data_IF_961167107523
#
_entry.id   IF_961167107523
#
_cell.length_a   1.000
_cell.length_b   1.000
_cell.length_c   1.000
_cell.angle_alpha   90.00
_cell.angle_beta   90.00
_cell.angle_gamma   90.00
#
_symmetry.space_group_name_H-M   'P 1'
#
loop_
_entity.id
_entity.type
_entity.pdbx_description
1 polymer ?
#
# COMPACT_ATOMS: atom_id res chain seq x y z
N UNK A 1 -38.87 7.57 -70.99
CA UNK A 1 -37.99 6.59 -70.61
C UNK A 1 -36.46 7.43 -70.74
N UNK A 2 -36.13 8.18 -69.99
CA UNK A 2 -35.79 7.98 -68.57
C UNK A 2 -34.61 6.78 -68.29
N UNK A 3 -33.48 7.26 -68.24
CA UNK A 3 -32.30 6.52 -67.41
C UNK A 3 -31.22 8.17 -67.41
N UNK A 4 -31.35 8.44 -66.04
CA UNK A 4 -30.48 9.26 -65.17
C UNK A 4 -30.46 8.73 -63.74
N UNK A 5 -28.85 8.42 -63.40
CA UNK A 5 -28.49 8.58 -62.06
C UNK A 5 -28.52 6.84 -61.46
N UNK A 6 -27.17 6.48 -61.38
CA UNK A 6 -26.13 5.57 -60.61
C UNK A 6 -25.26 6.36 -59.72
N UNK A 7 -24.48 7.41 -59.64
CA UNK A 7 -23.83 7.81 -58.46
C UNK A 7 -23.81 8.47 -57.58
N UNK A 8 -25.26 9.06 -57.14
CA UNK A 8 -25.19 8.93 -55.51
C UNK A 8 -25.18 8.22 -54.27
N UNK A 9 -25.68 7.14 -54.71
CA UNK A 9 -25.39 6.32 -53.39
C UNK A 9 -24.51 5.91 -53.08
N UNK A 10 -22.79 5.47 -53.47
CA UNK A 10 -21.78 5.50 -52.65
C UNK A 10 -21.60 6.92 -51.84
N UNK A 11 -21.30 8.09 -52.37
CA UNK A 11 -20.74 8.64 -50.99
C UNK A 11 -21.71 8.82 -50.18
N UNK A 12 -22.98 8.38 -49.50
CA UNK A 12 -23.47 8.48 -48.06
C UNK A 12 -22.69 7.54 -47.26
N UNK A 13 -22.65 6.45 -47.62
CA UNK A 13 -22.26 4.88 -46.83
C UNK A 13 -20.88 6.05 -46.35
N UNK A 14 -19.67 6.73 -46.74
CA UNK A 14 -18.56 6.90 -46.43
C UNK A 14 -18.31 8.01 -45.17
N UNK A 15 -19.77 8.74 -45.17
CA UNK A 15 -19.85 9.91 -43.96
C UNK A 15 -20.42 9.24 -43.02
N UNK A 16 -20.85 7.87 -42.60
CA UNK A 16 -21.42 7.33 -41.73
C UNK A 16 -20.36 6.52 -40.66
N UNK A 17 -19.27 6.25 -41.76
CA UNK A 17 -18.32 5.63 -41.33
C UNK A 17 -16.98 6.21 -40.34
N UNK A 18 -16.58 7.32 -40.79
CA UNK A 18 -15.53 8.53 -39.88
C UNK A 18 -15.97 8.92 -38.82
N UNK A 19 -17.60 9.26 -38.53
CA UNK A 19 -17.85 9.50 -37.27
C UNK A 19 -18.05 8.86 -36.19
N UNK A 20 -18.02 7.48 -36.04
CA UNK A 20 -17.60 6.87 -34.75
C UNK A 20 -17.19 6.29 -34.25
N UNK A 21 -15.75 7.02 -33.94
CA UNK A 21 -14.75 6.22 -32.90
C UNK A 21 -14.51 7.03 -31.24
N UNK A 22 -15.78 7.62 -31.20
CA UNK A 22 -15.78 8.80 -29.77
C UNK A 22 -17.08 8.24 -29.11
N UNK A 23 -18.25 7.09 -29.73
CA UNK A 23 -19.23 6.77 -29.19
C UNK A 23 -19.29 5.54 -28.80
N UNK A 24 -18.17 4.52 -28.72
CA UNK A 24 -17.90 3.10 -28.84
C UNK A 24 -17.99 2.87 -26.73
N UNK A 25 -18.12 4.09 -26.40
CA UNK A 25 -18.10 3.34 -24.67
C UNK A 25 -19.46 3.12 -24.36
N UNK A 26 -20.83 3.20 -25.07
CA UNK A 26 -21.80 3.06 -25.19
C UNK A 26 -22.83 1.48 -25.38
N UNK A 27 -22.10 0.92 -26.26
CA UNK A 27 -22.11 -0.22 -26.84
C UNK A 27 -21.89 -1.51 -26.32
N UNK A 28 -21.26 -1.32 -25.72
CA UNK A 28 -20.96 -3.10 -24.94
C UNK A 28 -21.44 -3.02 -23.45
N UNK A 29 -22.81 -3.75 -23.23
CA UNK A 29 -23.79 -3.77 -22.19
C UNK A 29 -22.61 -3.84 -21.24
N UNK A 30 -22.44 -3.49 -20.32
CA UNK A 30 -21.79 -3.88 -19.30
C UNK A 30 -21.56 -5.54 -18.96
N UNK A 31 -22.63 -5.96 -18.94
CA UNK A 31 -23.49 -7.67 -18.74
C UNK A 31 -22.36 -8.16 -19.08
N UNK A 32 -21.65 -7.82 -20.22
CA UNK A 32 -20.73 -8.98 -21.07
C UNK A 32 -19.09 -8.46 -21.01
N UNK A 33 -18.95 -8.06 -20.01
CA UNK A 33 -17.54 -7.48 -19.15
C UNK A 33 -17.49 -8.51 -17.75
N UNK A 34 -16.64 -9.49 -17.75
CA UNK A 34 -16.50 -10.37 -16.32
C UNK A 34 -16.81 -8.74 -15.45
N UNK A 35 -17.36 -9.31 -14.22
CA UNK A 35 -17.02 -8.23 -12.82
C UNK A 35 -15.64 -7.91 -12.55
N UNK A 36 -14.81 -8.94 -12.63
CA UNK A 36 -13.26 -8.33 -11.99
C UNK A 36 -12.32 -7.85 -13.47
N UNK A 37 -13.14 -6.98 -14.49
CA UNK A 37 -12.44 -6.28 -15.63
C UNK A 37 -13.11 -5.07 -15.70
N UNK A 38 -14.65 -4.78 -15.25
CA UNK A 38 -15.06 -3.70 -15.36
C UNK A 38 -14.34 -2.44 -14.66
N UNK A 39 -14.37 -1.21 -15.83
CA UNK A 39 -14.01 -0.08 -14.37
C UNK A 39 -14.72 -0.02 -13.31
N UNK A 40 -14.18 0.55 -12.03
CA UNK A 40 -15.04 0.74 -11.13
C UNK A 40 -16.26 1.66 -11.91
N UNK A 41 -17.25 1.40 -11.87
CA UNK A 41 -18.88 2.04 -12.03
C UNK A 41 -19.35 3.38 -10.77
N UNK A 42 -18.26 2.91 -9.79
CA UNK A 42 -18.80 4.28 -8.42
C UNK A 42 -17.63 5.02 -8.01
N UNK A 43 -18.09 6.14 -8.79
CA UNK A 43 -17.20 7.82 -8.38
C UNK A 43 -16.00 7.38 -7.43
N UNK A 44 -14.90 7.85 -7.72
CA UNK A 44 -13.92 7.41 -6.40
C UNK A 44 -14.61 8.35 -4.96
N UNK A 45 -14.24 7.56 -3.81
CA UNK A 45 -14.52 7.54 -2.83
C UNK A 45 -16.01 7.22 -2.27
N UNK A 46 -17.02 6.89 -3.40
CA UNK A 46 -18.25 5.84 -2.34
C UNK A 46 -18.18 5.10 -1.65
N UNK A 47 -17.06 4.20 -2.12
CA UNK A 47 -17.06 3.30 -0.96
C UNK A 47 -16.69 3.57 0.20
N UNK A 48 -15.45 4.55 0.04
CA UNK A 48 -14.72 5.06 1.70
C UNK A 48 -16.14 6.16 2.20
N UNK A 49 -16.96 7.04 1.80
CA UNK A 49 -18.02 7.36 2.26
C UNK A 49 -19.05 6.52 2.87
N UNK A 50 -19.45 5.11 2.15
CA UNK A 50 -20.42 4.16 2.65
C UNK A 50 -19.54 3.89 4.07
N UNK A 51 -18.11 3.21 3.97
CA UNK A 51 -17.75 2.65 4.61
C UNK A 51 -17.51 3.34 6.12
N UNK A 52 -17.60 4.75 6.04
CA UNK A 52 -17.49 5.59 7.01
C UNK A 52 -18.81 5.83 7.93
N UNK A 53 -19.91 5.66 6.71
CA UNK A 53 -21.33 5.93 7.34
C UNK A 53 -21.84 5.00 8.02
N UNK A 54 -21.00 3.22 7.49
CA UNK A 54 -21.24 2.60 8.45
C UNK A 54 -21.16 2.50 9.91
N UNK A 55 -19.48 2.99 9.93
CA UNK A 55 -18.91 2.95 10.79
C UNK A 55 -19.80 4.23 12.13
N UNK A 56 -20.20 5.49 11.02
CA UNK A 56 -21.19 6.53 12.25
C UNK A 56 -22.64 5.74 12.95
N UNK A 57 -23.00 4.89 11.98
CA UNK A 57 -24.17 4.31 12.45
C UNK A 57 -24.14 3.07 13.19
N UNK A 58 -23.40 2.26 13.19
CA UNK A 58 -22.81 1.55 14.29
C UNK A 58 -23.05 1.56 15.56
N UNK A 59 -23.48 1.08 16.67
CA UNK A 59 -23.66 1.34 18.12
C UNK A 59 -21.95 0.79 18.52
N UNK A 60 -21.84 1.73 19.58
CA UNK A 60 -20.21 1.35 20.11
C UNK A 60 -20.91 0.23 21.23
N UNK A 61 -19.61 -0.55 21.41
CA UNK A 61 -19.59 -1.65 22.72
C UNK A 61 -19.01 -0.80 24.09
N UNK A 62 -18.23 -0.09 23.46
CA UNK A 62 -17.47 0.45 25.03
C UNK A 62 -16.56 1.59 24.47
N UNK A 63 -16.23 2.45 25.65
CA UNK A 63 -15.98 4.03 25.53
C UNK A 63 -14.82 4.19 27.12
N UNK A 64 -14.23 3.00 26.52
CA UNK A 64 -13.28 3.33 27.85
C UNK A 64 -12.11 2.18 28.02
N UNK A 65 -10.44 2.07 28.54
CA UNK A 65 -9.62 1.62 28.09
C UNK A 65 -10.24 0.34 29.20
N UNK A 66 -10.60 0.32 29.45
CA UNK A 66 -11.04 -1.03 30.46
C UNK A 66 -12.05 -1.84 30.02
N UNK A 67 -13.34 -0.87 29.25
CA UNK A 67 -14.35 -1.99 28.40
C UNK A 67 -14.03 -3.22 27.78
N UNK A 68 -12.38 -2.91 26.74
CA UNK A 68 -11.97 -3.84 26.07
C UNK A 68 -11.64 -5.35 26.53
N UNK A 69 -12.21 -6.21 25.55
CA UNK A 69 -11.69 -7.70 26.14
C UNK A 69 -10.12 -7.86 25.41
N UNK A 70 -9.29 -7.82 25.97
CA UNK A 70 -7.65 -8.58 26.50
C UNK A 70 -7.85 -9.96 25.66
N UNK A 71 -8.18 -10.87 26.25
CA UNK A 71 -8.18 -12.03 25.95
C UNK A 71 -7.32 -13.10 24.96
N UNK A 72 -7.35 -12.16 23.57
CA UNK A 72 -5.84 -12.45 22.53
C UNK A 72 -4.66 -11.66 22.93
N UNK A 73 -3.53 -12.97 23.01
CA UNK A 73 -2.45 -12.17 23.07
C UNK A 73 -1.62 -11.97 21.49
N UNK A 74 -1.11 -10.81 22.26
CA UNK A 74 -0.51 -10.35 20.83
C UNK A 74 0.27 -11.58 19.63
N UNK A 75 0.13 -12.11 18.54
CA UNK A 75 0.61 -13.03 18.22
C UNK A 75 2.15 -12.65 18.04
N UNK A 76 2.66 -14.09 17.93
CA UNK A 76 4.59 -14.24 17.87
C UNK A 76 5.43 -13.63 16.59
N UNK A 77 4.02 -13.57 15.85
CA UNK A 77 4.35 -12.94 13.83
C UNK A 77 3.38 -12.38 13.60
N UNK A 78 3.27 -11.81 12.46
CA UNK A 78 2.08 -10.65 12.12
C UNK A 78 1.09 -11.68 11.68
N UNK A 79 -0.46 -11.30 12.35
CA UNK A 79 -1.23 -12.40 11.48
C UNK A 79 -2.29 -11.30 10.99
N UNK A 80 -3.49 -11.99 10.03
CA UNK A 80 -4.68 -11.13 9.30
C UNK A 80 -5.50 -11.28 10.46
N UNK A 81 -6.01 -9.83 10.46
CA UNK A 81 -7.05 -9.44 11.14
C UNK A 81 -7.63 -8.37 10.16
N UNK A 82 -9.41 -8.72 10.23
CA UNK A 82 -9.98 -7.80 9.28
C UNK A 82 -11.31 -6.96 10.18
N UNK A 83 -11.19 -5.76 9.82
CA UNK A 83 -11.68 -4.54 10.69
C UNK A 83 -12.65 -4.25 10.05
N UNK A 84 -13.96 -4.04 10.39
CA UNK A 84 -15.51 -4.12 9.49
C UNK A 84 -16.91 -4.70 10.05
N UNK A 85 -17.91 -4.61 9.37
CA UNK A 85 -19.07 -4.81 9.84
C UNK A 85 -19.12 -5.90 11.05
N UNK A 86 -18.25 -6.94 10.87
CA UNK A 86 -18.35 -7.88 11.88
C UNK A 86 -17.18 -7.61 12.94
N UNK A 87 -16.85 -6.18 12.89
CA UNK A 87 -15.70 -6.21 14.37
C UNK A 87 -16.75 -5.43 15.30
N UNK A 88 -16.62 -4.82 16.53
CA UNK A 88 -16.82 -4.32 17.41
C UNK A 88 -16.42 -2.85 17.34
N UNK A 89 -17.28 -1.95 17.66
CA UNK A 89 -16.61 -0.29 17.55
C UNK A 89 -16.64 -0.18 18.98
N UNK A 90 -15.92 0.83 18.93
CA UNK A 90 -15.51 1.44 20.13
C UNK A 90 -15.90 3.10 20.07
N UNK A 91 -15.98 3.89 21.02
CA UNK A 91 -16.54 5.33 20.96
C UNK A 91 -15.05 5.66 21.73
N UNK A 92 -14.11 6.04 21.07
CA UNK A 92 -12.82 6.72 21.93
C UNK A 92 -12.63 8.41 21.60
N UNK A 93 -12.76 9.14 22.60
CA UNK A 93 -12.64 10.65 22.62
C UNK A 93 -13.83 11.08 21.63
N UNK A 94 -15.15 10.50 21.25
CA UNK A 94 -15.85 11.05 20.36
C UNK A 94 -15.89 10.75 18.99
N UNK A 95 -14.87 9.46 18.99
CA UNK A 95 -14.87 9.03 17.34
C UNK A 95 -15.37 8.10 17.43
N UNK A 96 -16.10 7.17 16.42
CA UNK A 96 -16.44 5.88 16.37
C UNK A 96 -14.98 4.79 15.76
N UNK A 97 -15.16 3.65 15.86
CA UNK A 97 -13.47 3.22 15.30
C UNK A 97 -13.67 1.36 15.68
N UNK A 98 -13.66 0.79 14.80
CA UNK A 98 -13.25 -0.69 14.74
C UNK A 98 -12.10 -0.81 15.37
N UNK A 99 -11.58 -1.95 16.75
CA UNK A 99 -10.42 -2.03 17.14
C UNK A 99 -9.96 -3.58 17.35
N UNK A 100 -9.15 -3.39 17.51
CA UNK A 100 -8.64 -4.68 18.26
C UNK A 100 -7.86 -4.69 19.68
N UNK A 101 -7.79 -5.67 20.52
CA UNK A 101 -7.02 -5.84 21.66
C UNK A 101 -6.41 -6.68 21.79
N UNK A 102 -5.24 -6.83 22.24
CA UNK A 102 -4.01 -7.78 22.79
C UNK A 102 -3.96 -7.37 24.35
N UNK A 103 -3.60 -8.88 24.77
CA UNK A 103 -2.30 -8.50 25.94
C UNK A 103 -1.36 -8.95 25.34
N UNK A 104 -0.50 -8.14 25.64
CA UNK A 104 1.22 -8.22 25.35
C UNK A 104 1.57 -8.98 26.32
N UNK A 105 2.94 -10.16 25.46
CA UNK A 105 3.92 -10.93 26.65
C UNK A 105 4.56 -10.23 27.30
N UNK A 106 4.75 -11.18 28.74
CA UNK A 106 5.76 -10.36 29.48
C UNK A 106 6.52 -10.92 30.00
N UNK A 107 7.39 -10.87 30.52
CA UNK A 107 9.12 -11.69 30.99
C UNK A 107 9.98 -11.98 29.34
N UNK A 108 9.45 -11.24 28.23
CA UNK A 108 10.10 -11.29 27.29
C UNK A 108 11.43 -10.04 27.09
N UNK A 109 12.40 -10.03 26.39
CA UNK A 109 13.48 -9.13 26.18
C UNK A 109 13.14 -7.75 26.03
N UNK A 110 13.04 -6.76 26.49
CA UNK A 110 12.72 -5.48 25.99
C UNK A 110 13.54 -4.77 25.00
N UNK A 111 13.88 -3.61 24.32
CA UNK A 111 12.75 -3.71 23.41
C UNK A 111 12.37 -4.77 22.48
N UNK A 112 11.35 -4.84 22.70
CA UNK A 112 10.69 -5.73 21.04
C UNK A 112 9.78 -4.89 20.22
N UNK A 113 9.37 -4.89 18.93
CA UNK A 113 8.89 -4.53 18.30
C UNK A 113 7.62 -5.38 17.56
N UNK A 114 6.39 -4.20 17.36
CA UNK A 114 5.29 -4.43 17.18
C UNK A 114 5.23 -4.44 15.45
N UNK A 115 5.36 -5.33 14.38
CA UNK A 115 5.05 -4.47 13.07
C UNK A 115 3.40 -4.81 12.73
N UNK A 116 3.06 -3.71 12.12
CA UNK A 116 1.90 -3.15 11.38
C UNK A 116 1.91 -3.06 9.90
N UNK A 117 1.27 -4.02 9.31
CA UNK A 117 1.11 -3.70 8.20
C UNK A 117 -0.74 -3.85 7.74
N UNK A 118 -1.19 -2.24 6.77
CA UNK A 118 -2.56 -2.46 6.52
C UNK A 118 -2.39 -2.68 4.97
N UNK A 119 -3.38 -3.45 4.50
CA UNK A 119 -3.54 -3.61 2.56
C UNK A 119 -4.79 -2.63 2.75
N UNK A 120 -4.21 -2.15 0.98
CA UNK A 120 -5.21 -1.23 0.41
C UNK A 120 -6.67 -2.21 0.42
N UNK A 121 -7.82 -1.22 0.54
CA UNK A 121 -9.37 -1.72 0.63
C UNK A 121 -9.77 -0.86 -0.61
N UNK A 122 -9.78 -1.61 -1.59
CA UNK A 122 -10.45 -1.26 -2.92
C UNK A 122 -9.57 -1.93 -4.12
N UNK A 123 -10.29 -2.71 -4.99
CA UNK A 123 -9.92 -2.97 -6.16
C UNK A 123 -8.78 -2.16 -7.07
N UNK A 124 -9.14 -0.85 -7.46
CA UNK A 124 -8.41 0.03 -7.66
C UNK A 124 -7.47 0.85 -7.19
N UNK A 125 -6.43 0.89 -7.02
CA UNK A 125 -5.44 2.22 -6.08
C UNK A 125 -5.85 2.85 -6.27
N UNK A 126 -6.53 4.34 -7.23
CA UNK A 126 -7.34 5.31 -7.11
C UNK A 126 -8.28 5.43 -6.55
N UNK A 127 -8.84 4.36 -6.16
CA UNK A 127 -10.15 4.51 -5.44
C UNK A 127 -10.29 3.72 -3.93
N UNK A 128 -9.04 3.51 -3.54
CA UNK A 128 -8.61 2.64 -2.89
C UNK A 128 -8.31 3.48 -1.40
N UNK A 129 -8.65 3.10 -0.37
CA UNK A 129 -7.78 3.41 1.29
C UNK A 129 -7.51 2.93 1.50
N UNK A 130 -7.04 2.93 3.30
CA UNK A 130 -6.37 2.41 3.84
C UNK A 130 -6.79 2.27 5.74
N UNK A 131 -6.77 1.12 6.13
CA UNK A 131 -7.05 1.28 7.62
C UNK A 131 -5.88 1.75 8.19
N UNK A 132 -6.11 3.05 9.17
CA UNK A 132 -4.28 3.75 9.48
C UNK A 132 -4.68 3.92 11.12
N UNK A 133 -3.43 2.76 12.20
CA UNK A 133 -3.59 2.37 13.00
C UNK A 133 -3.13 3.80 13.92
N UNK A 134 -3.85 3.82 14.96
CA UNK A 134 -3.83 4.46 16.38
C UNK A 134 -3.38 3.19 16.94
N UNK A 135 -2.33 3.28 17.93
CA UNK A 135 -1.82 2.17 18.98
C UNK A 135 -1.63 2.61 20.51
N UNK A 136 -2.27 2.67 21.49
CA UNK A 136 -2.45 2.57 22.65
C UNK A 136 -1.84 1.26 23.55
N UNK A 137 -0.51 1.87 24.19
CA UNK A 137 -0.13 0.92 24.89
C UNK A 137 -0.57 0.94 26.42
N UNK A 138 -0.94 0.22 27.15
CA UNK A 138 -1.91 0.27 28.82
C UNK A 138 -0.87 -1.09 30.14
N UNK A 139 -0.94 -0.08 30.90
CA UNK A 139 -0.62 -1.03 31.89
C UNK A 139 -1.57 -1.96 32.37
N UNK A 140 -1.34 -2.50 33.67
CA UNK A 140 -2.10 -3.29 34.48
C UNK A 140 -3.29 -3.12 34.48
N UNK A 141 -3.76 -1.52 35.33
CA UNK A 141 -4.69 -1.10 35.44
C UNK A 141 -5.60 -0.22 34.52
N UNK A 142 -4.90 -0.77 32.77
CA UNK A 142 -5.49 -0.24 31.73
C UNK A 142 -5.71 1.16 31.38
N UNK A 143 -4.42 1.66 32.31
CA UNK A 143 -4.08 3.13 31.75
C UNK A 143 -3.03 3.41 30.84
N UNK A 144 -3.15 4.65 29.94
CA UNK A 144 -3.00 4.55 29.07
C UNK A 144 -0.75 5.10 28.94
N UNK A 145 0.01 3.93 28.93
CA UNK A 145 1.12 4.47 29.37
C UNK A 145 1.92 5.11 28.09
N UNK A 146 1.45 4.72 26.75
CA UNK A 146 1.67 4.77 25.14
C UNK A 146 0.84 5.34 24.73
N UNK A 147 0.54 6.52 23.64
CA UNK A 147 0.14 6.43 22.58
C UNK A 147 0.77 7.25 21.31
N UNK A 148 0.39 6.38 20.23
CA UNK A 148 0.75 6.83 19.10
C UNK A 148 0.11 6.67 17.43
N UNK A 149 0.28 7.66 16.76
CA UNK A 149 -0.58 7.28 15.45
C UNK A 149 1.09 6.41 14.88
N UNK A 150 0.69 5.25 14.05
CA UNK A 150 2.02 5.08 13.04
C UNK A 150 1.61 5.22 11.78
N UNK A 151 2.86 5.73 11.47
CA UNK A 151 3.16 6.51 10.00
C UNK A 151 3.57 5.08 8.92
N UNK A 152 2.74 4.86 8.22
CA UNK A 152 2.59 3.82 7.36
C UNK A 152 3.27 4.26 6.16
N UNK A 153 4.53 3.29 5.41
CA UNK A 153 4.73 3.62 4.29
C UNK A 153 4.78 2.33 3.80
N UNK A 154 4.73 2.71 2.04
CA UNK A 154 4.54 1.32 1.09
C UNK A 154 5.89 0.90 0.87
N UNK A 155 4.99 -0.67 0.86
CA UNK A 155 6.47 -1.52 0.90
C UNK A 155 5.83 -2.69 -0.62
N UNK A 156 6.42 -3.19 -1.58
CA UNK A 156 6.05 -3.63 -2.48
C UNK A 156 7.03 -5.21 -2.29
N UNK A 157 6.32 -5.95 -2.38
CA UNK A 157 7.77 -7.71 -2.07
C UNK A 157 7.16 -8.95 -2.96
N UNK A 158 7.46 -9.65 -3.14
CA UNK A 158 7.37 -10.83 -3.44
C UNK A 158 5.80 -12.08 -3.23
N UNK A 159 5.30 -11.21 -2.08
CA UNK A 159 4.24 -11.98 -2.18
C UNK A 159 3.14 -11.08 -1.06
N UNK A 160 1.82 -11.05 -0.86
CA UNK A 160 1.05 -10.70 -0.06
C UNK A 160 2.14 -9.89 1.43
N UNK A 161 1.97 -11.06 2.16
CA UNK A 161 2.26 -10.66 3.34
C UNK A 161 3.49 -9.64 3.45
N UNK A 162 4.12 -9.25 2.38
CA UNK A 162 5.51 -8.44 2.26
C UNK A 162 5.11 -7.32 1.47
N UNK A 163 3.66 -7.13 0.79
CA UNK A 163 2.79 -6.07 -0.11
C UNK A 163 2.16 -5.39 0.77
N UNK A 164 2.03 -4.03 1.13
CA UNK A 164 0.96 -3.21 2.19
C UNK A 164 2.06 -2.41 1.98
N UNK A 165 1.33 -1.52 3.08
CA UNK A 165 1.09 -0.38 4.15
C UNK A 165 2.11 -0.50 4.95
N UNK A 166 3.34 -0.95 5.44
CA UNK A 166 4.02 -0.97 6.39
C UNK A 166 4.39 -0.33 7.96
N UNK A 167 3.99 -0.38 9.11
CA UNK A 167 4.34 0.45 9.92
C UNK A 167 5.27 -0.10 11.37
N UNK A 168 5.72 0.55 12.03
CA UNK A 168 5.87 -0.54 13.85
C UNK A 168 5.78 0.44 14.99
N UNK A 169 5.77 -0.12 16.00
CA UNK A 169 6.34 0.69 17.34
C UNK A 169 7.18 -0.30 18.33
N UNK A 170 7.67 0.17 18.64
CA UNK A 170 8.77 -0.15 19.79
C UNK A 170 7.58 -0.81 21.41
N UNK A 171 7.67 -1.47 22.17
CA UNK A 171 7.45 -1.74 23.34
C UNK A 171 8.62 -1.66 24.18
N UNK A 172 9.07 -1.00 25.60
CA UNK A 172 9.86 -0.24 25.74
C UNK A 172 9.64 -0.54 27.75
N UNK A 173 8.36 -0.11 27.53
CA UNK A 173 8.01 -0.28 29.20
C UNK A 173 7.67 -1.69 29.91
N UNK A 174 8.53 -2.38 30.68
CA UNK A 174 8.20 -3.24 31.55
C UNK A 174 6.50 -3.23 32.47
N UNK A 175 6.41 -2.18 32.32
CA UNK A 175 5.14 -2.14 32.69
C UNK A 175 3.40 -2.05 31.92
N UNK A 176 3.95 -2.30 30.29
CA UNK A 176 3.26 -2.74 28.99
C UNK A 176 2.55 -4.09 29.63
N UNK A 177 0.95 -3.72 29.33
CA UNK A 177 0.54 -5.09 29.50
C UNK A 177 -0.89 -5.54 28.39
N UNK A 178 -1.26 -4.50 28.07
CA UNK A 178 -2.32 -4.87 26.67
C UNK A 178 -1.80 -3.79 25.95
N UNK A 179 -2.64 -4.06 24.28
CA UNK A 179 -2.51 -3.03 23.04
C UNK A 179 -3.69 -2.69 22.81
N UNK A 180 -4.18 -1.60 22.42
CA UNK A 180 -5.28 -1.47 21.83
C UNK A 180 -4.79 -1.46 20.41
N UNK A 181 -5.44 -1.57 19.03
CA UNK A 181 -5.19 -0.64 17.71
C UNK A 181 -6.43 -0.50 17.71
N UNK A 182 -6.88 1.07 17.07
CA UNK A 182 -8.39 1.94 16.58
C UNK A 182 -7.50 2.42 15.62
N UNK A 183 -8.55 3.71 14.44
CA UNK A 183 -8.10 4.61 13.75
C UNK A 183 -8.68 5.70 14.56
N UNK A 184 -7.88 6.42 15.00
CA UNK A 184 -8.11 7.95 15.47
C UNK A 184 -8.82 8.80 14.29
N UNK A 185 -9.63 9.51 14.64
CA UNK A 185 -10.32 10.85 13.93
C UNK A 185 -8.91 11.26 13.07
N UNK A 186 -7.98 11.70 13.26
CA UNK A 186 -6.96 11.93 12.50
C UNK A 186 -6.52 11.20 11.63
N UNK A 187 -6.46 9.65 12.39
CA UNK A 187 -5.62 8.76 11.21
C UNK A 187 -6.88 9.00 10.24
N UNK A 188 -8.58 8.39 10.73
CA UNK A 188 -9.38 8.36 9.28
C UNK A 188 -9.57 9.56 8.45
N UNK A 189 -9.21 10.51 8.96
CA UNK A 189 -8.97 11.84 7.90
C UNK A 189 -7.25 12.12 6.92
N UNK A 190 -6.68 10.77 7.03
CA UNK A 190 -5.14 11.08 7.04
C UNK A 190 -5.01 10.42 5.89
N UNK A 191 -4.07 10.69 5.82
CA UNK A 191 -3.26 9.72 3.87
C UNK A 191 -1.95 9.70 3.88
N UNK A 192 -1.87 7.89 3.86
CA UNK A 192 -0.37 7.40 3.35
C UNK A 192 0.11 7.93 1.85
N UNK A 193 1.38 8.09 1.85
CA UNK A 193 2.05 8.63 0.79
C UNK A 193 1.81 7.16 -0.38
N UNK A 194 1.78 7.17 -1.67
CA UNK A 194 2.27 6.00 -2.15
C UNK A 194 2.54 5.90 -3.40
N UNK A 195 3.91 5.51 -3.94
CA UNK A 195 4.14 5.41 -4.68
C UNK A 195 3.79 3.96 -5.64
N UNK A 196 3.53 4.65 -6.96
CA UNK A 196 3.33 3.03 -8.12
C UNK A 196 4.16 3.08 -8.74
N UNK A 197 5.47 2.23 -8.08
CA UNK A 197 6.30 1.23 -9.07
C UNK A 197 5.24 0.48 -10.16
N UNK A 198 6.53 0.48 -10.94
CA UNK A 198 5.60 0.45 -12.27
C UNK A 198 6.12 -1.41 -12.17
N UNK A 199 6.30 -1.75 -11.32
CA UNK A 199 6.48 -3.23 -11.06
C UNK A 199 5.20 -4.31 -10.94
N UNK A 200 4.32 -3.33 -10.57
CA UNK A 200 3.28 -4.17 -9.53
C UNK A 200 1.95 -4.87 -10.93
N UNK A 201 2.89 -4.59 -12.54
CA UNK A 201 2.52 -5.24 -13.39
C UNK A 201 3.02 -6.78 -13.67
N UNK A 202 3.25 -7.87 -12.63
CA UNK A 202 3.66 -8.81 -13.14
C UNK A 202 3.11 -9.98 -12.33
N UNK A 203 1.80 -10.76 -12.01
CA UNK A 203 1.78 -11.67 -11.68
C UNK A 203 0.65 -12.50 -12.27
N UNK A 204 0.25 -12.14 -13.31
CA UNK A 204 -0.88 -12.72 -14.25
C UNK A 204 0.01 -13.30 -15.16
N UNK A 205 0.60 -14.03 -15.26
CA UNK A 205 0.87 -15.72 -16.31
C UNK A 205 -0.22 -16.21 -16.58
N UNK A 206 -1.27 -15.21 -18.07
CA UNK A 206 -1.63 -16.19 -18.48
C UNK A 206 -3.05 -15.68 -19.24
N UNK A 207 -2.75 -15.05 -21.10
CA UNK A 207 -3.45 -14.47 -21.79
C UNK A 207 -4.51 -13.79 -21.17
N UNK A 208 -4.89 -12.70 -21.77
CA UNK A 208 -5.99 -11.91 -22.17
C UNK A 208 -6.64 -11.22 -20.79
N UNK A 209 -5.70 -10.44 -20.27
CA UNK A 209 -6.58 -9.34 -19.24
C UNK A 209 -5.79 -7.81 -19.63
N UNK A 210 -7.13 -7.00 -19.72
CA UNK A 210 -6.66 -5.50 -19.56
C UNK A 210 -5.57 -4.57 -18.71
N UNK A 211 -4.63 -4.01 -19.49
CA UNK A 211 -4.03 -3.42 -18.65
C UNK A 211 -4.64 -2.21 -17.78
N UNK A 212 -4.47 -3.13 -16.26
CA UNK A 212 -4.82 -1.60 -15.37
C UNK A 212 -4.16 -0.37 -15.52
N UNK A 213 -5.06 0.12 -15.75
CA UNK A 213 -4.87 1.71 -16.03
C UNK A 213 -3.75 2.28 -14.69
N UNK A 214 -2.33 1.72 -14.73
CA UNK A 214 -1.62 2.65 -13.98
C UNK A 214 -1.30 3.91 -14.47
N UNK A 215 -1.37 4.61 -13.70
CA UNK A 215 -1.06 6.16 -14.11
C UNK A 215 1.12 6.36 -14.13
N UNK A 216 1.52 5.89 -14.89
CA UNK A 216 2.48 5.43 -15.88
C UNK A 216 3.88 6.43 -14.62
N UNK A 217 3.06 7.39 -14.46
CA UNK A 217 4.32 8.84 -13.53
C UNK A 217 3.24 8.73 -12.96
N UNK A 218 3.07 8.56 -11.26
CA UNK A 218 2.32 9.71 -10.44
C UNK A 218 2.77 8.92 -9.00
N UNK A 219 3.52 10.06 -7.79
CA UNK A 219 3.24 9.50 -6.91
C UNK A 219 1.89 10.53 -6.30
N UNK A 220 0.69 9.66 -5.50
CA UNK A 220 -0.01 10.26 -4.96
C UNK A 220 -0.51 9.73 -3.28
N UNK A 221 -1.53 9.97 -2.87
CA UNK A 221 -1.91 9.66 -1.91
C UNK A 221 -3.51 9.15 -1.87
N UNK A 222 -2.94 7.74 -0.60
CA UNK A 222 -4.11 6.76 -0.62
C UNK A 222 -4.50 7.16 0.71
N UNK A 223 -5.78 8.01 0.71
CA UNK A 223 -6.93 8.39 1.67
C UNK A 223 -6.71 7.11 2.87
N UNK A 224 -7.23 7.77 3.84
CA UNK A 224 -7.15 6.50 4.94
C UNK A 224 -9.30 6.60 5.02
N UNK A 225 -9.22 5.03 5.77
CA UNK A 225 -10.56 4.80 5.88
C UNK A 225 -10.62 3.93 7.24
N UNK A 226 -11.95 4.10 7.75
CA UNK A 226 -12.49 3.42 9.02
C UNK A 226 -12.51 1.91 9.44
N UNK A 227 -12.28 1.32 8.20
CA UNK A 227 -12.18 -0.27 7.90
C UNK A 227 -11.10 -0.78 7.21
N UNK A 228 -10.57 -2.19 7.26
CA UNK A 228 -9.58 -2.75 6.16
C UNK A 228 -9.23 -3.93 7.03
N UNK A 229 -7.76 -4.40 5.83
CA UNK A 229 -7.36 -5.85 6.43
C UNK A 229 -5.92 -5.13 7.31
N UNK A 230 -5.65 -5.83 8.61
CA UNK A 230 -4.62 -4.96 8.95
C UNK A 230 -4.04 -7.04 9.43
N UNK A 231 -2.42 -6.55 9.61
CA UNK A 231 -1.67 -7.92 10.04
C UNK A 231 -0.89 -7.27 11.15
N UNK A 232 -0.96 -7.94 12.40
CA UNK A 232 -0.07 -7.29 13.03
C UNK A 232 0.07 -8.13 14.34
N UNK A 233 1.03 -8.59 15.27
CA UNK A 233 2.01 -9.11 15.75
C UNK A 233 3.60 -8.71 16.04
N UNK A 234 4.06 -9.72 16.69
CA UNK A 234 5.54 -9.09 17.21
C UNK A 234 6.70 -9.36 15.68
N UNK A 235 7.36 -8.81 15.52
CA UNK A 235 8.13 -8.74 14.48
C UNK A 235 8.98 -9.58 14.06
N UNK A 236 8.80 -9.81 12.70
CA UNK A 236 10.01 -11.30 12.62
C UNK A 236 11.05 -10.66 11.71
N UNK A 237 11.82 -11.30 10.80
CA UNK A 237 13.02 -10.60 10.24
C UNK A 237 12.34 -10.17 8.67
N UNK A 238 11.22 -11.06 8.25
CA UNK A 238 10.83 -10.95 7.06
C UNK A 238 9.78 -9.25 7.15
N UNK A 239 9.27 -8.73 8.08
CA UNK A 239 8.44 -7.66 8.54
C UNK A 239 9.53 -6.46 8.27
N UNK A 240 10.49 -6.83 9.59
CA UNK A 240 11.61 -6.05 9.87
C UNK A 240 12.56 -5.36 8.76
N UNK A 241 12.76 -6.38 7.04
CA UNK A 241 13.51 -6.00 6.18
C UNK A 241 11.93 -5.47 5.45
N UNK A 242 10.95 -5.91 5.62
CA UNK A 242 9.42 -5.00 4.51
C UNK A 242 9.93 -3.25 5.40
N UNK A 243 9.78 -3.17 6.40
CA UNK A 243 9.66 -1.73 7.03
C UNK A 243 10.70 -0.90 6.79
N UNK A 244 12.07 -1.66 6.67
CA UNK A 244 13.19 -0.59 6.83
C UNK A 244 13.30 -0.64 5.14
N UNK A 245 12.40 -1.06 4.37
CA UNK A 245 12.65 -1.18 2.65
C UNK A 245 11.20 -0.27 2.44
N UNK A 246 10.38 0.25 3.45
CA UNK A 246 9.07 1.36 2.98
C UNK A 246 9.51 2.26 2.64
N UNK A 247 8.75 2.93 2.07
CA UNK A 247 8.95 4.03 1.40
C UNK A 247 7.48 5.20 1.58
N UNK A 248 7.80 5.88 2.51
CA UNK A 248 7.25 6.77 3.23
C UNK A 248 6.75 8.02 2.67
N UNK A 249 7.48 8.45 2.09
CA UNK A 249 7.53 9.73 0.90
C UNK A 249 8.10 10.15 -0.31
N UNK A 250 7.66 11.23 -0.78
CA UNK A 250 8.37 11.08 -2.06
C UNK A 250 9.85 11.46 -2.06
N UNK A 251 10.93 10.51 -2.56
CA UNK A 251 12.16 10.61 -2.82
C UNK A 251 12.52 12.19 -3.30
N UNK A 252 13.58 12.93 -2.95
CA UNK A 252 14.53 14.19 -3.55
C UNK A 252 14.40 13.79 -4.94
N UNK A 253 14.63 15.10 -5.90
CA UNK A 253 15.00 14.67 -7.20
C UNK A 253 16.06 14.27 -7.57
N UNK A 254 16.39 12.99 -7.95
CA UNK A 254 17.65 12.29 -8.77
C UNK A 254 17.68 11.13 -7.42
N UNK A 255 17.06 10.91 -6.67
CA UNK A 255 17.42 9.65 -5.17
C UNK A 255 16.22 8.63 -5.67
N UNK A 256 15.63 8.32 -7.02
CA UNK A 256 14.79 7.90 -6.88
C UNK A 256 14.97 6.29 -7.00
N UNK A 257 13.65 5.32 -7.15
CA UNK A 257 13.57 3.42 -7.09
C UNK A 257 14.73 3.49 -8.09
N UNK A 258 14.89 4.00 -9.27
CA UNK A 258 16.00 3.51 -9.99
C UNK A 258 17.38 3.44 -9.52
N UNK A 259 17.55 4.69 -9.20
CA UNK A 259 19.16 4.65 -8.30
C UNK A 259 19.32 3.79 -7.64
N UNK A 260 18.53 3.30 -6.72
CA UNK A 260 18.73 2.12 -5.73
C UNK A 260 18.08 0.82 -6.08
N UNK A 261 17.60 0.64 -6.89
CA UNK A 261 17.84 -0.62 -8.03
C UNK A 261 18.88 -0.81 -8.36
N UNK A 262 19.88 0.34 -9.21
CA UNK A 262 21.21 0.12 -10.07
C UNK A 262 22.15 -0.26 -8.98
N UNK A 263 21.98 0.26 -7.74
CA UNK A 263 22.63 -0.24 -6.28
C UNK A 263 22.65 -1.29 -6.13
N UNK A 264 21.70 -2.11 -5.66
CA UNK A 264 20.95 -3.36 -5.31
C UNK A 264 21.53 -4.55 -6.16
N UNK A 265 21.53 -4.05 -7.86
CA UNK A 265 21.48 -4.95 -8.54
C UNK A 265 23.02 -5.18 -9.28
N UNK A 266 23.60 -6.15 -8.72
CA UNK A 266 24.82 -6.65 -9.92
C UNK A 266 24.63 -7.11 -11.01
N UNK A 267 24.62 -5.45 -11.68
CA UNK A 267 24.64 -6.19 -13.44
C UNK A 267 26.11 -6.23 -13.70
N UNK A 268 26.18 -7.56 -14.22
CA UNK A 268 27.34 -8.21 -14.41
C UNK A 268 28.26 -8.08 -15.68
N UNK A 269 28.12 -6.86 -16.38
CA UNK A 269 28.15 -6.27 -17.80
C UNK A 269 28.89 -5.28 -17.82
N UNK A 270 28.96 -4.75 -16.84
CA UNK A 270 29.93 -3.32 -17.13
C UNK A 270 30.89 -3.41 -16.12
N UNK A 271 31.80 -4.35 -16.93
CA UNK A 271 33.22 -3.79 -16.66
C UNK A 271 33.96 -3.53 -17.59
N UNK A 272 33.95 -2.17 -17.20
CA UNK A 272 35.42 -1.50 -18.33
C UNK A 272 36.55 -2.15 -18.39
N UNK A 273 36.84 -1.74 -19.68
CA UNK A 273 38.52 -2.52 -20.06
C UNK A 273 39.10 -1.35 -19.49
N UNK A 274 39.85 -1.27 -18.06
CA UNK A 274 40.74 -1.17 -17.86
C UNK A 274 42.05 -1.62 -18.34
N UNK A 275 42.54 -1.70 -20.15
CA UNK A 275 43.55 -2.11 -20.75
C UNK A 275 44.17 -1.23 -20.24
N UNK A 276 45.43 -1.84 -19.62
CA UNK A 276 46.87 -1.79 -18.92
C UNK A 276 47.69 -1.98 -20.53
N UNK A 277 47.73 -0.41 -21.32
CA UNK A 277 48.77 -0.56 -22.41
C UNK A 277 49.77 -0.51 -22.02
N UNK A 278 51.12 -1.63 -21.37
CA UNK A 278 52.19 -1.40 -21.14
C UNK A 278 52.79 -1.56 -22.47
N UNK A 279 54.06 -0.59 -22.83
CA UNK A 279 54.45 -0.36 -23.61
C UNK A 279 56.02 0.09 -23.57
N UNK A 280 57.06 -0.54 -23.10
CA UNK A 280 58.31 -1.10 -23.05
C UNK A 280 58.91 0.02 -24.02
N UNK A 281 59.35 1.15 -23.65
CA UNK A 281 60.71 1.73 -24.11
C UNK A 281 61.93 1.73 -23.60
N UNK A 282 63.01 1.08 -23.81
CA UNK A 282 64.64 0.83 -23.34
C UNK A 282 65.04 2.07 -23.29
N UNK A 283 65.83 2.67 -22.56
CA UNK A 283 67.34 3.53 -22.90
C UNK A 283 68.06 3.83 -21.69
N UNK A 284 68.86 2.85 -21.15
CA UNK A 284 70.10 3.34 -20.52
C UNK A 284 70.44 4.59 -19.79
N UNK A 285 71.23 4.31 -18.59
CA UNK A 285 72.40 5.16 -18.15
C UNK A 285 71.83 5.60 -16.42
N UNK A 286 72.56 5.24 -15.76
CA UNK A 286 74.05 5.72 -15.00
C UNK A 286 73.38 5.88 -13.77
N UNK A 287 74.52 5.62 -12.12
CA UNK A 287 75.51 6.47 -11.17
C UNK A 287 74.16 7.00 -10.42
N UNK A 288 74.28 6.00 -8.91
CA UNK A 288 75.01 6.94 -7.72
C UNK A 288 74.85 8.07 -7.03
N UNK A 289 74.19 8.46 -6.39
CA UNK A 289 75.41 8.49 -4.70
C UNK A 289 74.02 9.09 -3.61
N UNK A 290 74.39 8.63 -2.14
CA UNK A 290 73.42 9.13 -0.88
C UNK A 290 72.47 9.91 -0.55
#
# INVERSE_FOLDING_TARGET
>A
MTYRLPALSVALISIVLLGGCHTAKSLIPDTLIPPNLRPPSEKDGDALKLAQKKLQDASPCCSSFADFSYQTILPWQPQKFVLGSDAMVANLNGAHSYFLAFRLPTGIKLPYRVAIKSELNGRWLSSSYLFAPTVVTLDDGFQPIGTSDITLCEHVGWSSETTGAFGAMSIKDEKARYLLVYSSAAQQSGKTYWEQSPAAATTSTSGSTPSLAMNASGTFSVPHGPDGTLWIGMMDKTYAKAVDKAICKKPPPGSGVLNTLRADLPIPWINGSKDTTDSSNKSDDNKSTQ
#
